data_IF_221179671516
#
_entry.id   IF_221179671516
#
_cell.length_a   1.000
_cell.length_b   1.000
_cell.length_c   1.000
_cell.angle_alpha   90.00
_cell.angle_beta   90.00
_cell.angle_gamma   90.00
#
_symmetry.space_group_name_H-M   'P 1'
#
loop_
_entity.id
_entity.type
_entity.pdbx_description
1 polymer ?
#
# COMPACT_ATOMS: atom_id res chain seq x y z
N UNK A 1 -0.27 -15.60 10.30
CA UNK A 1 -0.70 -14.64 10.09
C UNK A 1 -0.41 -13.42 9.05
N UNK A 2 -1.62 -13.12 8.39
CA UNK A 2 -1.37 -12.00 7.11
C UNK A 2 -1.26 -10.55 7.51
N UNK A 3 -0.31 -9.60 7.07
CA UNK A 3 -0.23 -8.58 7.38
C UNK A 3 -0.97 -7.92 5.74
N UNK A 4 -0.84 -6.63 6.39
CA UNK A 4 -1.39 -5.59 5.42
C UNK A 4 -0.55 -4.93 4.54
N UNK A 5 -0.82 -3.96 3.61
CA UNK A 5 0.04 -3.32 3.09
C UNK A 5 0.46 -1.97 3.93
N UNK A 6 -0.34 -1.50 5.19
CA UNK A 6 -0.13 -0.27 6.51
C UNK A 6 1.07 -1.51 7.21
N UNK A 7 1.27 -2.48 7.59
CA UNK A 7 1.72 -2.77 8.50
C UNK A 7 3.17 -2.78 7.82
N UNK A 8 3.38 -3.28 5.93
CA UNK A 8 4.50 -2.83 5.52
C UNK A 8 5.43 -1.71 5.20
N UNK A 9 4.56 -0.66 5.00
CA UNK A 9 4.78 0.57 5.05
C UNK A 9 5.29 0.96 6.67
N UNK A 10 4.55 0.60 8.01
CA UNK A 10 5.49 1.30 8.54
C UNK A 10 6.37 -0.09 9.40
N UNK A 11 6.81 -1.27 8.99
CA UNK A 11 8.14 -1.50 9.47
C UNK A 11 8.75 -1.14 8.18
N UNK A 12 8.60 -0.53 7.24
CA UNK A 12 9.88 0.00 6.21
C UNK A 12 9.97 1.18 6.87
N UNK A 13 8.87 2.22 7.80
CA UNK A 13 9.33 2.91 7.93
C UNK A 13 10.24 3.10 9.04
N UNK A 14 9.56 2.41 10.02
CA UNK A 14 10.73 1.86 11.00
C UNK A 14 10.66 0.21 11.78
N UNK A 15 11.59 -0.53 12.17
CA UNK A 15 10.57 -1.89 12.99
C UNK A 15 10.52 -1.72 13.92
N UNK A 16 10.77 -1.31 14.69
CA UNK A 16 10.15 -0.46 15.77
C UNK A 16 8.33 -0.50 16.09
N UNK A 17 8.37 0.25 15.01
CA UNK A 17 6.87 0.77 14.77
C UNK A 17 6.33 -0.75 14.70
N UNK A 18 6.31 -1.63 14.13
CA UNK A 18 5.57 -2.57 14.25
C UNK A 18 5.34 -3.84 15.82
N UNK A 19 6.31 -3.40 16.29
CA UNK A 19 7.00 -3.96 17.64
C UNK A 19 5.86 -3.56 18.77
N UNK A 20 6.00 -2.08 18.56
CA UNK A 20 5.00 -1.21 19.09
C UNK A 20 3.76 -0.51 19.28
N UNK A 21 3.03 -1.01 17.78
CA UNK A 21 1.62 -1.15 17.73
C UNK A 21 1.65 -2.23 17.65
N UNK A 22 2.05 -3.69 17.37
CA UNK A 22 1.21 -4.99 17.21
C UNK A 22 1.40 -6.24 18.43
N UNK A 23 2.90 -5.96 18.76
CA UNK A 23 3.49 -6.89 20.22
C UNK A 23 3.02 -6.24 21.08
N UNK A 24 3.33 -4.94 21.18
CA UNK A 24 3.02 -4.13 22.58
C UNK A 24 1.60 -3.26 22.45
N UNK A 25 0.67 -3.60 21.71
CA UNK A 25 -0.27 -3.20 21.33
C UNK A 25 -0.88 -1.64 21.77
N UNK A 26 0.07 -0.90 21.72
CA UNK A 26 0.33 0.79 22.17
C UNK A 26 -0.06 1.11 20.93
N UNK A 27 -1.73 2.00 20.75
CA UNK A 27 -1.80 2.44 19.27
C UNK A 27 -1.14 3.68 18.96
N UNK A 28 -1.28 4.19 17.79
CA UNK A 28 -0.63 5.36 17.23
C UNK A 28 -2.09 6.64 17.95
N UNK A 29 -1.48 7.41 18.41
CA UNK A 29 -2.23 8.50 18.73
C UNK A 29 -2.18 9.47 17.25
N UNK A 30 -2.56 9.01 16.54
CA UNK A 30 -3.11 9.58 15.15
C UNK A 30 -4.19 10.31 15.64
N UNK A 31 -4.18 11.56 15.99
CA UNK A 31 -4.94 12.90 15.54
C UNK A 31 -5.73 12.56 14.48
N UNK A 32 -6.97 12.64 14.31
CA UNK A 32 -7.90 12.29 13.29
C UNK A 32 -7.47 13.26 12.00
N UNK A 33 -6.36 13.37 10.95
CA UNK A 33 -5.96 14.20 10.18
C UNK A 33 -7.23 14.39 9.50
N UNK A 34 -7.64 15.34 9.36
CA UNK A 34 -8.99 16.00 8.16
C UNK A 34 -8.33 15.17 7.13
N UNK A 35 -7.15 14.96 6.35
CA UNK A 35 -6.69 14.35 5.19
C UNK A 35 -7.03 13.13 5.49
N UNK A 36 -7.04 11.95 6.17
CA UNK A 36 -7.07 10.99 5.93
C UNK A 36 -8.37 10.40 6.16
N UNK A 37 -9.43 11.52 6.83
CA UNK A 37 -10.88 11.57 6.71
C UNK A 37 -11.55 11.91 5.69
N UNK A 38 -10.99 13.00 5.16
CA UNK A 38 -11.29 13.20 3.89
C UNK A 38 -10.44 12.05 2.78
N UNK A 39 -9.73 11.57 2.72
CA UNK A 39 -9.24 10.25 2.23
C UNK A 39 -10.29 9.41 2.18
N UNK A 40 -10.95 8.47 2.73
CA UNK A 40 -12.10 7.84 2.90
C UNK A 40 -13.25 7.85 2.52
N UNK A 41 -13.92 9.33 2.41
CA UNK A 41 -15.13 9.94 2.17
C UNK A 41 -14.81 10.19 0.35
N UNK A 42 -13.23 10.28 -0.07
CA UNK A 42 -12.94 10.54 -1.49
C UNK A 42 -12.77 9.19 -1.95
N UNK A 43 -12.64 8.13 -1.22
CA UNK A 43 -12.51 6.83 -1.54
C UNK A 43 -14.07 6.33 -2.10
N UNK A 44 -14.61 6.56 -1.08
CA UNK A 44 -16.36 6.16 -1.59
C UNK A 44 -16.76 6.83 -2.26
N UNK A 45 -16.85 7.93 -2.42
CA UNK A 45 -17.59 8.66 -3.81
C UNK A 45 -16.78 8.65 -4.73
N UNK A 46 -15.75 7.96 -5.30
CA UNK A 46 -15.33 7.58 -6.44
C UNK A 46 -15.05 6.69 -7.22
N UNK A 47 -16.02 5.08 -6.01
CA UNK A 47 -16.63 4.13 -6.89
C UNK A 47 -17.82 4.42 -7.61
N UNK A 48 -18.51 5.28 -7.35
CA UNK A 48 -20.25 6.04 -7.70
C UNK A 48 -19.78 6.83 -8.89
N UNK A 49 -18.45 7.42 -9.43
CA UNK A 49 -17.91 8.03 -10.52
C UNK A 49 -17.33 7.37 -11.68
N UNK A 50 -18.01 7.19 -12.61
CA UNK A 50 -17.40 6.25 -13.45
C UNK A 50 -16.56 6.35 -14.48
N UNK A 51 -15.33 6.55 -14.20
CA UNK A 51 -14.06 6.97 -15.13
C UNK A 51 -13.28 6.04 -15.90
N UNK A 52 -14.53 5.72 -16.59
CA UNK A 52 -14.47 4.82 -17.99
C UNK A 52 -13.70 5.45 -18.85
N UNK A 53 -13.30 6.62 -18.84
CA UNK A 53 -12.08 7.52 -19.85
C UNK A 53 -10.80 6.75 -19.57
N UNK A 54 -10.34 6.78 -18.22
CA UNK A 54 -9.10 6.28 -17.65
C UNK A 54 -8.61 4.91 -17.78
N UNK A 55 -9.70 4.01 -17.72
CA UNK A 55 -9.48 2.86 -18.07
C UNK A 55 -9.59 2.29 -19.72
N UNK A 56 -10.35 3.15 -20.21
CA UNK A 56 -9.47 3.49 -21.98
C UNK A 56 -9.10 3.73 -22.11
N UNK A 57 -7.82 4.98 -21.43
CA UNK A 57 -6.40 5.11 -21.90
C UNK A 57 -5.47 4.12 -21.63
N UNK A 58 -5.55 3.31 -20.02
CA UNK A 58 -4.83 2.36 -19.67
C UNK A 58 -4.83 1.28 -20.91
N UNK A 59 -5.90 1.21 -21.48
CA UNK A 59 -6.29 -0.30 -22.59
C UNK A 59 -6.81 -1.48 -21.39
N UNK A 60 -7.61 -0.74 -20.04
CA UNK A 60 -8.30 -1.94 -19.52
C UNK A 60 -9.28 -2.52 -20.51
N UNK A 61 -9.77 -3.69 -20.55
CA UNK A 61 -10.99 -4.55 -21.29
C UNK A 61 -11.86 -4.68 -20.21
N UNK A 62 -11.94 -4.85 -18.46
CA UNK A 62 -12.18 -5.72 -17.63
C UNK A 62 -12.00 -4.38 -16.48
N UNK A 63 -12.78 -4.69 -15.76
CA UNK A 63 -12.44 -4.18 -14.24
C UNK A 63 -13.32 -4.79 -13.25
N UNK A 64 -12.50 -5.21 -11.75
CA UNK A 64 -12.85 -5.08 -10.17
C UNK A 64 -12.61 -4.56 -9.41
N UNK A 65 -13.57 -3.63 -9.35
CA UNK A 65 -13.91 -3.12 -8.07
C UNK A 65 -13.54 -3.26 -6.61
N UNK A 66 -13.35 -3.08 -5.53
CA UNK A 66 -13.11 -3.06 -4.06
C UNK A 66 -12.97 -4.55 -3.59
N UNK A 67 -11.91 -5.12 -4.16
CA UNK A 67 -11.59 -6.53 -4.37
C UNK A 67 -10.87 -6.45 -3.17
N UNK A 68 -11.29 -7.29 -1.85
CA UNK A 68 -10.94 -7.84 -1.00
C UNK A 68 -9.95 -9.12 -1.08
N UNK A 69 -8.30 -9.60 -1.34
CA UNK A 69 -7.58 -10.13 -2.05
C UNK A 69 -6.84 -10.42 -0.60
N UNK A 70 -6.74 -12.20 -0.42
CA UNK A 70 -5.50 -12.58 0.50
C UNK A 70 -5.40 -13.37 -0.08
N UNK A 71 -3.70 -13.42 0.52
CA UNK A 71 -3.02 -14.85 0.71
C UNK A 71 -2.54 -15.56 1.94
N UNK A 72 -1.16 -16.34 2.04
CA UNK A 72 -0.79 -16.83 3.66
C UNK A 72 -0.05 -15.66 4.24
N UNK A 73 0.11 -14.77 3.64
CA UNK A 73 1.03 -13.87 4.54
C UNK A 73 0.96 -12.32 4.23
N UNK A 74 -0.29 -11.94 3.35
CA UNK A 74 -0.40 -10.56 2.89
C UNK A 74 -2.26 -10.36 2.44
N UNK A 75 -3.00 -9.52 2.84
CA UNK A 75 -4.25 -9.01 2.79
C UNK A 75 -4.87 -7.76 2.44
N UNK A 76 -5.29 -7.42 1.69
CA UNK A 76 -5.48 -6.18 1.19
C UNK A 76 -7.00 -5.82 0.62
N UNK A 77 -7.64 -4.73 0.64
CA UNK A 77 -8.57 -4.69 -0.82
C UNK A 77 -8.08 -3.22 -1.73
N UNK A 78 -8.07 -3.80 -3.18
CA UNK A 78 -7.56 -2.77 -3.91
C UNK A 78 -8.30 -2.69 -4.23
N UNK A 79 -8.19 -0.67 -4.73
CA UNK A 79 -9.75 -0.02 -5.06
C UNK A 79 -10.31 -0.77 -6.33
N UNK A 80 -9.64 -0.55 -7.46
CA UNK A 80 -9.72 -1.47 -8.93
C UNK A 80 -8.65 -2.24 -9.28
N UNK A 81 -8.75 -3.70 -9.48
CA UNK A 81 -8.10 -4.53 -10.31
C UNK A 81 -8.51 -4.58 -12.16
N UNK A 82 -7.28 -4.06 -12.98
CA UNK A 82 -8.02 -3.88 -14.01
C UNK A 82 -6.94 -5.30 -14.81
N UNK A 83 -7.78 -5.66 -16.04
CA UNK A 83 -7.16 -6.71 -16.76
C UNK A 83 -7.26 -5.93 -18.00
N UNK A 84 -5.67 -5.94 -18.18
CA UNK A 84 -5.64 -5.47 -19.69
C UNK A 84 -5.73 -5.77 -20.92
N UNK A 85 -5.47 -5.30 -22.15
CA UNK A 85 -5.83 -5.98 -23.28
C UNK A 85 -4.32 -6.74 -23.91
N UNK A 86 -3.31 -7.21 -23.05
CA UNK A 86 -2.36 -7.31 -23.22
C UNK A 86 -2.64 -8.88 -22.45
N UNK A 87 -3.18 -9.26 -22.02
CA UNK A 87 -3.48 -10.36 -20.69
C UNK A 87 -3.17 -10.03 -19.31
N UNK A 88 -2.15 -9.29 -19.17
CA UNK A 88 -1.93 -9.16 -17.98
C UNK A 88 -3.17 -8.08 -16.72
N UNK A 89 -2.28 -8.34 -15.65
CA UNK A 89 -3.41 -7.07 -14.50
C UNK A 89 -2.72 -6.11 -14.17
N UNK A 90 -3.80 -5.16 -13.73
CA UNK A 90 -2.89 -4.34 -12.70
C UNK A 90 -3.84 -3.78 -11.62
N UNK A 91 -3.49 -3.21 -10.17
CA UNK A 91 -3.54 -2.63 -9.72
C UNK A 91 -4.02 -0.86 -9.79
N UNK A 92 -4.95 -0.39 -9.45
CA UNK A 92 -5.26 1.15 -9.71
C UNK A 92 -5.81 1.52 -8.72
N UNK A 93 -5.24 2.74 -7.90
CA UNK A 93 -5.27 3.03 -6.22
C UNK A 93 -5.56 4.66 -6.51
N UNK A 94 -6.46 5.31 -5.78
CA UNK A 94 -6.43 6.54 -5.61
C UNK A 94 -6.12 7.54 -4.63
N UNK A 95 -5.35 8.52 -5.20
CA UNK A 95 -5.08 9.24 -3.81
C UNK A 95 -5.06 10.47 -3.98
N UNK A 96 -6.06 10.91 -2.83
CA UNK A 96 -6.21 12.15 -2.35
C UNK A 96 -5.15 13.06 -1.59
N UNK A 97 -4.30 13.61 -3.45
CA UNK A 97 -3.15 14.24 -2.98
C UNK A 97 -2.53 14.74 -4.57
N UNK A 98 -2.27 16.02 -4.29
CA UNK A 98 -1.54 16.75 -5.27
C UNK A 98 -0.14 16.15 -5.63
N UNK A 99 -0.29 15.85 -7.18
CA UNK A 99 1.04 14.85 -7.30
C UNK A 99 2.44 16.23 -7.92
N UNK A 100 3.41 15.68 -7.22
CA UNK A 100 4.77 17.04 -7.13
C UNK A 100 5.98 15.97 -7.82
N UNK A 101 5.62 15.81 -9.15
CA UNK A 101 6.35 15.25 -10.43
C UNK A 101 7.50 14.13 -9.63
N UNK A 102 6.75 13.06 -8.53
CA UNK A 102 7.51 12.52 -7.71
C UNK A 102 6.27 11.09 -7.26
N UNK A 103 6.72 9.65 -7.43
CA UNK A 103 6.06 8.27 -6.37
C UNK A 103 6.09 8.90 -5.04
N UNK A 104 5.94 8.77 -4.38
CA UNK A 104 6.12 8.22 -3.15
C UNK A 104 6.53 7.24 -2.74
N UNK A 105 7.64 6.35 -2.19
CA UNK A 105 7.57 5.17 -1.78
C UNK A 105 6.32 3.99 -1.30
N UNK A 106 5.80 5.21 0.00
CA UNK A 106 4.41 4.35 0.42
C UNK A 106 3.25 4.04 -0.60
N UNK A 107 3.75 4.87 -1.48
CA UNK A 107 2.66 4.66 -2.30
C UNK A 107 3.14 3.15 -3.57
N UNK A 108 4.24 3.52 -3.94
CA UNK A 108 4.81 2.19 -4.80
C UNK A 108 4.78 0.73 -3.70
N UNK A 109 4.88 0.71 -2.73
CA UNK A 109 5.23 -0.29 -1.90
C UNK A 109 3.45 -0.82 -1.62
N UNK A 110 2.55 0.06 -1.79
CA UNK A 110 0.99 -0.27 -1.89
C UNK A 110 0.82 -1.13 -2.73
N UNK A 111 1.23 -0.44 -4.01
CA UNK A 111 0.83 -0.98 -5.51
C UNK A 111 1.72 -2.80 -5.56
N UNK A 112 2.82 -2.22 -5.15
CA UNK A 112 3.60 -3.82 -4.94
C UNK A 112 2.73 -4.93 -3.88
N UNK A 113 2.44 -4.46 -2.94
CA UNK A 113 1.64 -5.46 -2.26
C UNK A 113 0.33 -6.12 -2.98
N UNK A 114 -0.58 -5.02 -3.68
CA UNK A 114 -1.48 -5.43 -4.65
C UNK A 114 -1.21 -6.30 -5.63
N UNK A 115 0.27 -5.90 -6.44
CA UNK A 115 0.61 -7.13 -7.15
C UNK A 115 1.13 -8.17 -6.65
N UNK A 116 1.28 -8.58 -5.64
CA UNK A 116 1.29 -9.90 -5.11
C UNK A 116 -0.02 -10.46 -4.73
N UNK A 117 -0.86 -9.63 -4.40
CA UNK A 117 -1.84 -10.36 -4.19
C UNK A 117 -3.12 -10.99 -4.93
N UNK A 118 -2.91 -9.85 -6.34
CA UNK A 118 -3.70 -9.76 -8.01
C UNK A 118 -3.10 -11.31 -8.31
N UNK A 119 -1.48 -11.34 -8.11
CA UNK A 119 -1.26 -12.15 -8.86
C UNK A 119 -1.75 -13.83 -8.14
N UNK A 120 -1.71 -13.63 -6.91
CA UNK A 120 -2.03 -15.18 -5.87
C UNK A 120 -3.81 -15.33 -6.87
N UNK A 121 -4.49 -14.15 -6.25
CA UNK A 121 -5.79 -14.84 -6.52
C UNK A 121 -6.67 -14.87 -7.80
N UNK A 122 -5.38 -14.35 -8.61
CA UNK A 122 -6.41 -14.19 -10.51
C UNK A 122 -5.15 -15.34 -11.29
N UNK A 123 -4.52 -15.78 -10.63
CA UNK A 123 -3.28 -16.37 -11.93
C UNK A 123 -3.09 -15.64 -13.28
N UNK A 124 -2.29 -14.12 -12.69
CA UNK A 124 -2.25 -13.48 -13.89
C UNK A 124 -0.88 -12.44 -13.86
N UNK A 125 -0.17 -12.16 -14.70
CA UNK A 125 1.05 -11.20 -14.50
C UNK A 125 0.80 -9.59 -13.85
N UNK A 126 1.30 -9.42 -13.10
CA UNK A 126 1.34 -7.78 -12.85
C UNK A 126 2.79 -7.00 -12.93
N UNK A 127 3.02 -6.42 -14.09
CA UNK A 127 4.49 -5.77 -14.78
C UNK A 127 3.92 -4.49 -13.86
N UNK A 128 2.81 -3.69 -14.17
CA UNK A 128 2.75 -2.16 -13.72
C UNK A 128 1.44 -2.03 -12.14
N UNK A 129 1.28 -0.64 -12.49
CA UNK A 129 0.19 -0.52 -11.21
C UNK A 129 0.09 0.97 -11.90
N UNK A 130 -1.40 1.33 -11.12
CA UNK A 130 -1.76 3.19 -11.72
C UNK A 130 -2.11 3.20 -10.36
N UNK A 131 -1.51 4.80 -10.25
CA UNK A 131 -2.53 5.98 -9.23
C UNK A 131 -3.00 7.19 -9.83
N UNK A 132 -3.94 7.53 -9.32
CA UNK A 132 -4.34 8.72 -9.74
C UNK A 132 -4.48 9.44 -8.78
N UNK A 133 -4.01 10.68 -9.32
CA UNK A 133 -3.96 11.68 -8.13
C UNK A 133 -5.20 12.75 -8.35
N UNK A 134 -6.14 12.69 -7.74
CA UNK A 134 -7.46 13.35 -7.30
C UNK A 134 -7.74 15.34 -7.35
N UNK A 135 -6.26 15.22 -6.95
CA UNK A 135 -6.21 16.31 -6.43
C UNK A 135 -5.13 17.38 -7.56
N UNK A 136 -4.87 16.37 -8.50
CA UNK A 136 -4.34 17.11 -9.39
C UNK A 136 -5.42 17.01 -11.35
N UNK A 137 -6.73 17.09 -10.67
CA UNK A 137 -7.62 16.80 -12.11
C UNK A 137 -7.69 15.15 -12.84
N UNK A 138 -7.48 14.30 -11.78
CA UNK A 138 -6.88 13.10 -11.33
C UNK A 138 -5.91 12.53 -12.72
N UNK A 139 -4.64 13.16 -12.59
CA UNK A 139 -3.19 12.76 -13.16
C UNK A 139 -3.75 11.20 -12.87
N UNK A 140 -3.43 10.36 -14.06
CA UNK A 140 -3.04 9.05 -14.03
C UNK A 140 -1.37 8.91 -14.13
N UNK A 141 -0.84 7.94 -13.06
CA UNK A 141 0.82 8.04 -13.36
C UNK A 141 0.71 6.21 -13.39
N UNK A 142 1.44 5.74 -14.20
CA UNK A 142 1.54 4.66 -14.39
C UNK A 142 3.50 4.02 -13.54
N UNK A 143 2.96 2.84 -12.70
CA UNK A 143 4.14 2.47 -11.79
C UNK A 143 5.06 1.19 -12.34
N UNK A 144 5.93 1.18 -12.77
CA UNK A 144 6.40 -0.01 -12.82
C UNK A 144 6.69 -1.09 -12.10
N UNK A 145 6.43 -2.02 -12.04
CA UNK A 145 6.78 -3.14 -10.78
C UNK A 145 7.55 -4.45 -11.30
N UNK A 146 8.48 -4.92 -10.87
CA UNK A 146 9.31 -5.43 -11.48
C UNK A 146 9.43 -7.37 -10.33
N UNK A 147 9.59 -8.10 -10.78
CA UNK A 147 9.79 -9.09 -9.91
C UNK A 147 10.61 -9.62 -8.33
N UNK A 148 11.89 -8.64 -8.61
CA UNK A 148 12.47 -7.87 -7.34
C UNK A 148 11.64 -7.22 -6.08
N UNK A 149 10.96 -6.71 -7.05
CA UNK A 149 9.96 -5.59 -5.90
C UNK A 149 8.93 -6.44 -5.60
N UNK A 150 7.84 -7.83 -6.10
CA UNK A 150 7.42 -8.51 -5.02
C UNK A 150 8.08 -9.78 -4.51
N UNK A 151 8.95 -9.91 -4.60
CA UNK A 151 10.43 -11.14 -3.54
C UNK A 151 10.63 -10.26 -2.61
N UNK A 152 10.67 -8.91 -2.89
CA UNK A 152 11.14 -8.02 -1.51
C UNK A 152 10.01 -7.59 -0.82
N UNK A 153 8.89 -7.64 -1.37
CA UNK A 153 7.56 -7.16 -0.49
C UNK A 153 7.06 -8.95 0.60
N UNK A 154 7.25 -9.64 -0.06
CA UNK A 154 6.98 -11.36 0.38
C UNK A 154 7.68 -11.34 1.28
N UNK A 155 9.42 -11.06 0.83
CA UNK A 155 10.20 -11.30 2.63
C UNK A 155 9.89 -10.08 3.70
N UNK A 156 9.38 -9.01 3.31
CA UNK A 156 9.05 -8.05 3.94
C UNK A 156 7.93 -8.63 5.11
N UNK A 157 6.84 -9.05 4.34
CA UNK A 157 5.48 -9.66 4.69
C UNK A 157 6.15 -11.06 5.85
N UNK A 158 7.08 -12.29 5.72
CA UNK A 158 7.87 -12.62 6.87
C UNK A 158 8.31 -11.74 7.80
N UNK A 159 9.24 -11.31 7.54
CA UNK A 159 9.92 -10.17 8.69
C UNK A 159 9.16 -9.36 9.87
N UNK A 160 7.77 -8.87 9.24
CA UNK A 160 6.73 -8.49 10.02
C UNK A 160 5.97 -9.39 10.73
N UNK A 161 5.79 -10.23 10.28
CA UNK A 161 5.16 -11.71 10.92
C UNK A 161 6.35 -12.22 12.08
N UNK A 162 7.95 -12.31 11.76
CA UNK A 162 8.64 -13.10 12.98
C UNK A 162 8.52 -12.15 13.94
N UNK A 163 8.59 -10.83 13.63
CA UNK A 163 8.73 -9.80 15.00
C UNK A 163 7.18 -10.32 15.92
N UNK A 164 6.08 -10.00 15.05
CA UNK A 164 5.01 -9.87 16.02
C UNK A 164 4.72 -11.39 16.74
N UNK A 165 5.16 -12.53 15.99
CA UNK A 165 5.39 -13.81 16.60
C UNK A 165 6.28 -14.22 17.77
N UNK A 166 7.16 -14.00 17.37
CA UNK A 166 8.22 -14.34 17.70
C UNK A 166 8.59 -13.01 19.41
N UNK A 167 7.65 -12.00 19.03
CA UNK A 167 7.82 -10.99 19.93
C UNK A 167 9.09 -10.94 20.73
N UNK A 168 10.08 -10.60 19.80
CA UNK A 168 11.29 -9.88 19.44
C UNK A 168 11.61 -8.15 19.72
N UNK A 169 12.10 -7.42 20.04
CA UNK A 169 12.19 -5.73 19.90
C UNK A 169 13.56 -5.49 18.88
N UNK A 170 13.14 -5.09 17.45
CA UNK A 170 14.32 -5.21 16.74
C UNK A 170 14.88 -3.82 16.16
N UNK A 171 15.93 -3.73 15.65
CA UNK A 171 16.48 -2.78 15.33
C UNK A 171 16.02 -1.48 15.15
N UNK A 172 16.25 -0.15 15.05
CA UNK A 172 15.80 1.15 15.32
C UNK A 172 15.83 1.25 13.76
N UNK A 173 15.27 1.56 12.67
CA UNK A 173 15.85 2.48 11.48
C UNK A 173 17.14 3.26 11.31
N UNK A 174 17.68 2.75 9.96
CA UNK A 174 19.42 4.02 10.36
C UNK A 174 18.68 5.69 9.88
N UNK A 175 17.49 5.66 9.13
CA UNK A 175 17.20 7.19 8.86
C UNK A 175 16.57 7.88 10.59
N UNK A 176 17.60 8.86 11.07
CA UNK A 176 17.60 9.24 12.21
C UNK A 176 16.72 10.30 12.21
N UNK A 177 16.06 10.93 11.08
CA UNK A 177 15.12 11.88 11.02
C UNK A 177 13.63 11.49 10.87
N UNK A 178 13.46 10.10 10.32
CA UNK A 178 12.07 10.15 11.10
C UNK A 178 11.59 9.69 12.46
N UNK A 179 12.86 9.32 13.06
CA UNK A 179 12.64 9.84 14.67
C UNK A 179 11.74 11.16 15.53
N UNK A 180 11.96 12.52 14.30
CA UNK A 180 11.99 13.25 14.86
C UNK A 180 10.05 13.35 15.21
N UNK A 181 9.86 12.95 13.93
CA UNK A 181 8.10 13.03 14.21
C UNK A 181 7.35 11.69 14.44
N UNK A 182 8.42 10.70 15.23
CA UNK A 182 7.80 9.55 15.49
C UNK A 182 6.72 9.26 16.49
N UNK A 183 5.44 8.95 16.59
CA UNK A 183 4.47 8.79 17.75
C UNK A 183 5.23 8.11 18.80
N UNK A 184 5.83 6.61 18.89
CA UNK A 184 7.10 6.43 19.78
C UNK A 184 7.90 6.76 19.91
N UNK A 185 8.53 8.27 19.85
CA UNK A 185 9.55 8.58 20.21
C UNK A 185 9.74 8.83 21.42
N UNK A 186 8.90 9.10 22.42
CA UNK A 186 8.99 8.96 23.75
C UNK A 186 9.38 7.93 24.84
N UNK A 187 9.24 6.48 24.14
CA UNK A 187 9.25 5.35 24.69
C UNK A 187 10.06 4.70 23.82
N UNK A 188 10.88 5.00 22.95
CA UNK A 188 11.32 4.36 22.04
C UNK A 188 12.81 4.45 22.63
N UNK A 189 14.10 3.37 23.53
CA UNK A 189 15.17 3.37 23.70
C UNK A 189 16.00 3.08 22.21
N UNK A 190 16.83 4.32 22.98
CA UNK A 190 17.64 4.85 21.27
C UNK A 190 18.93 3.53 21.31
#
# INVERSE_FOLDING_TARGET
MSVTPSHIIEYLYCPRFTYYEYVLCIPQYEERHYKVEKGRQVHDQKLERNKEYLRKRIGAVEKYADQYLTDELLRGTVDEVLLLNDGTMAPLDYKFAIFEDRIYETYRTQLECYAVLIEENFDKKVNKGFLVYTRSSNKLVEVEINEMAKQDTRRVCKEVNDIILQNYYPKATKFKQRCIGCTYRNICIK
#
